data_IF_940737459099
#
_entry.id   IF_940737459099
#
_cell.length_a   1.000
_cell.length_b   1.000
_cell.length_c   1.000
_cell.angle_alpha   90.00
_cell.angle_beta   90.00
_cell.angle_gamma   90.00
#
_symmetry.space_group_name_H-M   'P 1'
#
loop_
_entity.id
_entity.type
_entity.pdbx_description
1 polymer ?
#
# COMPACT_ATOMS: atom_id res chain seq x y z
N UNK A 1 -12.34 -11.95 4.94
CA UNK A 1 -12.55 -11.60 6.25
C UNK A 1 -12.36 -10.72 7.28
N UNK A 2 -11.03 -10.54 7.67
CA UNK A 2 -9.63 -9.84 8.09
C UNK A 2 -10.46 -8.11 7.86
N UNK A 3 -10.70 -7.76 6.96
CA UNK A 3 -10.82 -6.26 6.44
C UNK A 3 -12.28 -6.09 7.28
N UNK A 4 -13.16 -6.86 6.85
CA UNK A 4 -14.72 -6.68 6.96
C UNK A 4 -14.82 -6.78 8.70
N UNK A 5 -13.84 -7.59 9.02
CA UNK A 5 -13.55 -7.59 10.93
C UNK A 5 -13.52 -6.29 11.18
N UNK A 6 -12.25 -5.85 10.94
CA UNK A 6 -11.58 -4.37 11.08
C UNK A 6 -12.66 -3.37 10.88
N UNK A 7 -13.32 -3.52 10.02
CA UNK A 7 -14.28 -2.14 9.99
C UNK A 7 -15.80 -2.65 10.69
N UNK A 8 -16.10 -4.14 11.25
CA UNK A 8 -16.92 -4.16 12.05
C UNK A 8 -16.78 -3.48 13.20
N UNK A 9 -15.41 -3.50 13.63
CA UNK A 9 -15.19 -3.35 14.79
C UNK A 9 -14.51 -1.65 15.05
N UNK A 10 -15.34 -1.06 13.81
CA UNK A 10 -15.01 0.86 14.17
C UNK A 10 -14.18 1.27 13.72
N UNK A 11 -13.24 1.05 13.10
CA UNK A 11 -11.70 1.12 12.27
C UNK A 11 -12.41 1.98 11.19
N UNK A 12 -11.12 3.31 11.31
CA UNK A 12 -11.36 4.41 10.09
C UNK A 12 -10.66 3.78 8.73
N UNK A 13 -9.51 3.05 9.32
CA UNK A 13 -8.44 2.69 8.34
C UNK A 13 -7.50 1.36 9.19
N UNK A 14 -6.87 1.02 8.00
CA UNK A 14 -5.68 -0.28 8.27
C UNK A 14 -4.57 0.15 7.37
N UNK A 15 -3.41 -0.25 8.06
CA UNK A 15 -2.32 -0.55 7.35
C UNK A 15 -2.31 -1.73 6.70
N UNK A 16 -2.31 -2.21 5.42
CA UNK A 16 -2.11 -3.63 4.57
C UNK A 16 -0.50 -4.24 4.21
N UNK A 17 0.34 -4.69 4.69
CA UNK A 17 1.48 -4.95 3.89
C UNK A 17 1.90 -5.77 2.95
N UNK A 18 3.10 -5.32 1.73
CA UNK A 18 3.12 -6.33 0.90
C UNK A 18 4.34 -7.40 1.56
N UNK A 19 5.25 -6.56 2.59
CA UNK A 19 5.94 -7.71 2.79
C UNK A 19 7.18 -8.19 2.26
N UNK A 20 7.40 -9.36 1.58
CA UNK A 20 8.28 -9.85 0.73
C UNK A 20 7.50 -10.08 -0.61
N UNK A 21 6.24 -10.13 -0.66
CA UNK A 21 4.89 -10.92 -1.52
C UNK A 21 5.55 -10.05 -3.12
N UNK A 22 5.10 -10.95 -4.05
CA UNK A 22 5.43 -10.65 -5.25
C UNK A 22 4.42 -9.62 -5.35
N UNK A 23 4.47 -8.27 -6.40
CA UNK A 23 3.61 -7.19 -6.40
C UNK A 23 2.07 -7.87 -7.30
N UNK A 24 2.26 -8.95 -8.00
CA UNK A 24 0.62 -9.15 -8.50
C UNK A 24 0.23 -9.67 -6.96
N UNK A 25 0.27 -10.64 -6.41
CA UNK A 25 -0.28 -11.42 -5.40
C UNK A 25 -0.92 -10.34 -4.59
N UNK A 26 0.17 -9.27 -3.94
CA UNK A 26 -0.13 -7.86 -3.19
C UNK A 26 -1.50 -7.48 -3.45
N UNK A 27 -1.29 -6.67 -5.03
CA UNK A 27 -2.84 -5.85 -5.78
C UNK A 27 -3.68 -7.04 -5.63
N UNK A 28 -3.55 -8.33 -5.70
CA UNK A 28 -4.70 -8.89 -6.04
C UNK A 28 -5.66 -9.01 -4.23
N UNK A 29 -4.71 -9.27 -3.09
CA UNK A 29 -5.32 -9.22 -2.14
C UNK A 29 -5.94 -7.60 -1.60
N UNK A 30 -5.15 -6.81 -2.23
CA UNK A 30 -5.41 -5.28 -2.18
C UNK A 30 -6.82 -5.04 -2.58
N UNK A 31 -7.35 -5.65 -3.89
CA UNK A 31 -8.66 -5.35 -4.70
C UNK A 31 -9.44 -6.23 -3.96
N UNK A 32 -8.88 -7.27 -3.37
CA UNK A 32 -9.95 -8.71 -1.68
C UNK A 32 -10.24 -7.97 -0.78
N UNK A 33 -9.58 -6.76 -0.62
CA UNK A 33 -9.91 -5.86 0.65
C UNK A 33 -11.07 -4.60 0.45
N UNK A 34 -10.73 -4.21 -0.46
CA UNK A 34 -11.41 -3.02 -1.27
C UNK A 34 -12.80 -3.40 -1.42
N UNK A 35 -12.74 -4.76 -1.90
CA UNK A 35 -14.12 -5.58 -2.63
C UNK A 35 -14.77 -5.63 -0.74
N UNK A 36 -13.93 -6.00 0.14
CA UNK A 36 -15.04 -6.61 1.24
C UNK A 36 -15.34 -5.55 1.58
N UNK A 37 -14.69 -4.08 1.67
CA UNK A 37 -15.20 -2.76 2.43
C UNK A 37 -16.39 -2.79 1.88
N UNK A 38 -16.35 -2.69 0.18
CA UNK A 38 -17.51 -2.08 -0.66
C UNK A 38 -18.90 -3.00 -0.50
N UNK A 39 -18.63 -4.48 -0.14
CA UNK A 39 -20.10 -5.26 0.01
C UNK A 39 -20.48 -5.06 1.77
N UNK A 40 -19.34 -4.58 2.61
CA UNK A 40 -20.09 -3.94 3.94
C UNK A 40 -20.51 -2.90 3.85
N UNK A 41 -20.99 -2.39 2.90
CA UNK A 41 -21.11 -0.52 2.34
C UNK A 41 -20.48 0.49 3.83
N UNK A 42 -19.37 0.23 3.93
CA UNK A 42 -18.53 1.03 5.04
C UNK A 42 -17.53 1.92 4.24
N UNK A 43 -16.68 2.73 4.75
CA UNK A 43 -15.73 3.67 4.74
C UNK A 43 -14.39 3.45 5.71
N UNK A 44 -13.48 2.41 5.09
CA UNK A 44 -12.91 2.50 5.58
C UNK A 44 -10.95 2.53 4.82
N UNK A 45 -10.45 3.55 5.08
CA UNK A 45 -9.30 4.01 4.67
C UNK A 45 -8.16 2.68 4.43
N UNK A 46 -7.96 2.38 2.98
CA UNK A 46 -7.06 1.13 2.98
C UNK A 46 -5.83 1.83 2.64
N UNK A 47 -4.53 1.52 3.37
CA UNK A 47 -3.48 1.90 3.39
C UNK A 47 -2.29 1.21 2.95
N UNK A 48 -1.91 0.96 1.91
CA UNK A 48 -1.00 -0.01 1.38
C UNK A 48 0.45 0.52 1.73
N UNK A 49 0.79 -0.61 2.37
CA UNK A 49 2.63 -0.72 3.04
C UNK A 49 3.22 -1.39 2.40
N UNK A 50 4.30 -0.82 1.35
CA UNK A 50 5.57 -0.97 0.72
C UNK A 50 6.77 -0.75 1.40
N UNK A 51 6.90 -1.99 1.67
CA UNK A 51 8.62 -2.67 2.43
C UNK A 51 9.24 -2.54 1.80
N UNK A 52 9.69 -2.27 0.26
CA UNK A 52 10.84 -2.04 -0.21
C UNK A 52 12.40 -1.71 0.46
N UNK A 53 12.05 -0.43 0.85
CA UNK A 53 12.97 0.53 1.89
C UNK A 53 13.01 0.11 3.23
N UNK A 54 12.06 -0.16 3.95
CA UNK A 54 12.19 -1.22 5.38
C UNK A 54 13.18 -2.50 5.45
N UNK A 55 12.71 -3.18 4.81
CA UNK A 55 13.27 -5.18 4.68
C UNK A 55 14.82 -4.47 3.09
N UNK A 56 14.84 -3.58 3.08
CA UNK A 56 16.12 -3.68 2.03
C UNK A 56 15.92 -4.18 0.42
N UNK A 57 14.22 -4.46 -0.12
CA UNK A 57 14.14 -5.57 -1.22
C UNK A 57 14.68 -4.63 -2.56
N UNK A 58 15.24 -5.45 -3.22
CA UNK A 58 15.72 -5.21 -4.61
C UNK A 58 16.96 -3.85 -4.47
N UNK A 59 17.65 -3.61 -5.45
CA UNK A 59 19.18 -2.89 -5.63
C UNK A 59 18.80 -1.03 -5.22
N UNK A 60 19.67 -0.93 -4.79
CA UNK A 60 19.55 0.35 -3.93
C UNK A 60 19.52 1.31 -5.29
N UNK A 61 19.98 1.34 -6.16
CA UNK A 61 19.67 2.00 -7.88
C UNK A 61 18.36 2.00 -7.95
N UNK A 62 17.41 0.91 -8.30
CA UNK A 62 16.14 0.76 -8.39
C UNK A 62 15.02 1.08 -7.47
N UNK A 63 15.63 0.58 -6.12
CA UNK A 63 14.15 0.54 -4.95
C UNK A 63 13.30 1.44 -5.70
N UNK A 64 13.39 2.94 -5.48
CA UNK A 64 12.85 4.15 -5.37
C UNK A 64 11.65 3.63 -7.11
N UNK A 65 12.28 3.06 -8.00
CA UNK A 65 11.19 2.74 -9.18
C UNK A 65 10.52 1.82 -9.10
N UNK A 66 10.86 0.50 -8.37
CA UNK A 66 10.25 -0.62 -7.61
C UNK A 66 9.23 0.50 -6.70
N UNK A 67 9.25 0.56 -5.73
CA UNK A 67 8.23 1.02 -4.55
C UNK A 67 7.42 1.87 -5.61
N UNK A 68 7.85 3.03 -6.50
CA UNK A 68 6.51 3.46 -7.59
C UNK A 68 5.91 2.86 -8.03
N UNK A 69 6.17 1.64 -8.83
CA UNK A 69 5.59 0.48 -9.61
C UNK A 69 4.88 -0.26 -8.59
N UNK A 70 5.47 -0.46 -7.77
CA UNK A 70 4.34 -1.48 -6.69
C UNK A 70 2.74 -0.44 -6.29
N UNK A 71 3.60 0.57 -5.46
CA UNK A 71 2.20 1.97 -5.28
C UNK A 71 1.45 2.14 -6.04
N UNK A 72 1.51 2.57 -7.08
CA UNK A 72 0.95 2.59 -8.40
C UNK A 72 0.00 1.42 -8.96
N UNK A 73 0.40 0.17 -8.80
CA UNK A 73 -0.41 -1.58 -8.81
C UNK A 73 -1.06 -0.95 -7.31
N UNK A 74 -0.99 -1.13 -6.61
CA UNK A 74 -1.99 -1.13 -4.99
C UNK A 74 -2.87 0.24 -4.95
N UNK A 75 -2.35 0.98 -5.65
CA UNK A 75 -3.11 2.45 -5.80
C UNK A 75 -4.62 1.78 -7.09
N UNK A 76 -3.90 1.34 -8.23
CA UNK A 76 -5.31 0.84 -9.33
C UNK A 76 -6.10 -0.49 -8.41
N UNK A 77 -5.57 -1.01 -7.35
CA UNK A 77 -6.36 -2.23 -6.57
C UNK A 77 -7.37 -1.75 -5.62
N UNK A 78 -6.62 -0.41 -5.75
CA UNK A 78 -8.29 -0.10 -4.50
C UNK A 78 -7.37 0.49 -2.95
N UNK A 79 -6.12 0.95 -3.17
CA UNK A 79 -5.47 1.12 -2.32
C UNK A 79 -5.70 2.80 -2.20
N UNK A 80 -6.38 3.66 -1.02
CA UNK A 80 -6.72 4.77 -0.64
C UNK A 80 -5.38 5.38 -0.20
N UNK A 81 -4.49 5.11 -0.01
CA UNK A 81 -2.87 5.51 0.49
C UNK A 81 -1.81 4.54 0.58
N UNK A 82 -0.56 5.02 0.27
CA UNK A 82 0.58 4.18 0.29
C UNK A 82 2.04 4.47 1.25
N UNK A 83 2.03 3.83 2.03
CA UNK A 83 2.91 3.66 3.39
C UNK A 83 4.51 3.44 3.21
N UNK A 84 5.80 4.07 3.11
CA UNK A 84 6.72 3.43 2.81
C UNK A 84 7.47 4.07 4.14
N UNK A 85 7.65 2.73 4.56
CA UNK A 85 8.80 3.00 6.00
C UNK A 85 10.07 2.52 5.03
N UNK A 86 10.71 3.31 6.30
CA UNK A 86 12.52 2.98 6.36
C UNK A 86 12.88 4.15 5.23
N UNK A 87 12.13 5.15 5.08
CA UNK A 87 12.59 6.38 3.92
C UNK A 87 12.71 7.77 5.11
N UNK A 88 14.07 7.81 4.81
CA UNK A 88 14.34 8.98 6.13
C UNK A 88 15.25 9.95 4.89
N UNK A 89 15.96 9.88 3.80
CA UNK A 89 16.29 11.09 3.13
C UNK A 89 15.07 11.68 2.20
N UNK A 90 15.61 13.08 2.19
CA UNK A 90 14.62 14.48 1.89
C UNK A 90 13.99 14.33 0.47
N UNK A 91 15.14 13.59 -0.37
CA UNK A 91 15.28 13.73 -1.98
C UNK A 91 14.17 12.27 -2.61
N UNK A 92 14.61 10.80 -1.99
CA UNK A 92 13.29 10.26 -1.88
C UNK A 92 12.59 10.49 -1.38
N UNK A 93 12.07 10.97 -0.85
CA UNK A 93 10.33 11.35 0.22
C UNK A 93 9.67 12.06 -0.90
N UNK A 94 10.83 13.68 -1.79
CA UNK A 94 10.14 14.17 -2.41
C UNK A 94 9.46 13.27 -3.91
N UNK A 95 10.66 12.29 -4.36
CA UNK A 95 10.42 11.97 -5.00
C UNK A 95 8.93 10.24 -5.53
N UNK A 96 8.98 10.00 -3.84
CA UNK A 96 7.91 9.71 -3.80
C UNK A 96 6.04 9.95 -3.81
N UNK A 97 6.36 11.28 -3.12
CA UNK A 97 5.45 12.40 -3.38
C UNK A 97 4.84 13.00 -4.45
N UNK A 98 5.58 12.93 -5.55
CA UNK A 98 5.87 13.34 -6.88
C UNK A 98 5.37 12.47 -7.38
N UNK A 99 5.21 10.81 -7.08
CA UNK A 99 5.13 9.43 -8.14
C UNK A 99 4.24 8.80 -7.58
N UNK A 100 3.54 9.20 -6.54
CA UNK A 100 2.51 8.78 -5.90
C UNK A 100 0.86 9.51 -5.91
N UNK A 101 0.00 9.24 -6.70
CA UNK A 101 -1.17 9.87 -6.78
C UNK A 101 -2.11 10.11 -5.70
N UNK A 102 -1.67 9.34 -4.46
CA UNK A 102 -2.64 9.24 -3.15
C UNK A 102 -1.75 9.42 -2.09
N UNK A 103 -2.48 10.08 -0.68
CA UNK A 103 -1.88 10.38 0.25
C UNK A 103 -0.59 9.31 0.80
#
# INVERSE_FOLDING_TARGET
ETVAEVLAAGAAGVNIEDGAREPGEFAERMAAARGAVERAGGDLFLNARVDTYLRGLGGPRTRLAETLERAQRYVRAGADGIFVPGVTDAETIAALVAGIPVP
#
